data_IF_753219122838
#
_entry.id   IF_753219122838
#
_cell.length_a   1.000
_cell.length_b   1.000
_cell.length_c   1.000
_cell.angle_alpha   90.00
_cell.angle_beta   90.00
_cell.angle_gamma   90.00
#
_symmetry.space_group_name_H-M   'P 1'
#
loop_
_entity.id
_entity.type
_entity.pdbx_description
1 polymer ?
#
# COMPACT_ATOMS: atom_id res chain seq x y z
N UNK A 1 8.41 25.09 31.71
CA UNK A 1 8.37 24.10 30.53
C UNK A 1 9.05 23.47 29.72
N UNK A 2 8.79 21.86 29.77
CA UNK A 2 9.46 20.95 29.27
C UNK A 2 9.67 20.87 27.61
N UNK A 3 11.36 21.55 27.05
CA UNK A 3 10.91 21.12 25.74
C UNK A 3 10.59 19.78 25.30
N UNK A 4 9.68 19.84 24.67
CA UNK A 4 8.93 18.66 24.14
C UNK A 4 9.43 18.30 22.48
N UNK A 5 10.03 17.61 22.35
CA UNK A 5 10.99 17.02 20.98
C UNK A 5 10.02 17.00 19.98
N UNK A 6 8.38 16.70 20.12
CA UNK A 6 7.59 16.75 18.85
C UNK A 6 6.48 17.32 19.99
N UNK A 7 5.73 18.10 19.07
CA UNK A 7 4.64 18.97 18.95
C UNK A 7 3.51 18.36 17.88
N UNK A 8 2.56 18.20 18.75
CA UNK A 8 1.14 17.87 17.97
C UNK A 8 0.18 18.87 17.20
N UNK A 9 0.18 18.53 15.53
CA UNK A 9 -0.20 19.64 14.50
C UNK A 9 -1.43 19.14 14.72
N UNK A 10 -2.28 20.71 15.12
CA UNK A 10 -4.10 20.16 14.49
C UNK A 10 -4.28 19.70 13.18
N UNK A 11 -5.44 19.23 12.94
CA UNK A 11 -6.07 19.64 11.67
C UNK A 11 -6.37 20.78 10.97
N UNK A 12 -7.12 21.58 11.75
CA UNK A 12 -6.66 22.97 11.51
C UNK A 12 -5.99 23.84 10.91
N UNK A 13 -4.65 23.40 11.28
CA UNK A 13 -3.73 23.93 10.82
C UNK A 13 -2.95 22.62 9.52
N UNK A 14 -3.15 21.77 9.97
CA UNK A 14 -2.15 21.10 8.23
C UNK A 14 -3.29 20.62 7.23
N UNK A 15 -4.41 21.03 7.82
CA UNK A 15 -5.49 20.51 6.95
C UNK A 15 -5.96 19.14 6.24
N UNK A 16 -4.69 18.17 7.03
CA UNK A 16 -5.61 16.72 7.20
C UNK A 16 -6.51 16.22 7.52
N UNK A 17 -7.72 15.97 7.12
CA UNK A 17 -8.82 15.38 7.62
C UNK A 17 -8.99 13.84 7.46
N UNK A 18 -8.32 12.80 7.50
CA UNK A 18 -8.01 11.35 7.17
C UNK A 18 -8.90 11.01 8.02
N UNK A 19 -9.74 10.08 8.32
CA UNK A 19 -9.97 9.10 9.42
C UNK A 19 -10.05 7.75 8.71
N UNK A 20 -9.67 6.94 9.19
CA UNK A 20 -10.17 5.60 8.60
C UNK A 20 -11.10 4.67 9.72
N UNK A 21 -12.39 4.74 8.37
CA UNK A 21 -12.75 4.29 9.44
C UNK A 21 -13.47 2.80 8.48
N UNK A 22 -12.81 1.83 9.35
CA UNK A 22 -13.48 0.13 8.83
C UNK A 22 -14.94 -0.01 8.43
N UNK A 23 -14.85 -0.75 7.53
CA UNK A 23 -15.77 -1.03 6.61
C UNK A 23 -16.74 -2.53 7.54
N UNK A 24 -17.85 -2.38 8.03
CA UNK A 24 -18.77 -3.44 9.26
C UNK A 24 -18.76 -4.70 7.79
N UNK A 25 -17.82 -5.51 7.90
CA UNK A 25 -18.55 -6.88 7.42
C UNK A 25 -19.10 -7.93 7.97
N UNK A 26 -20.20 -8.98 7.86
CA UNK A 26 -20.11 -10.12 8.87
C UNK A 26 -19.86 -11.26 8.55
N UNK A 27 -18.29 -11.12 7.49
CA UNK A 27 -17.42 -12.52 7.55
C UNK A 27 -16.08 -11.95 7.52
N UNK A 28 -15.98 -10.61 8.62
CA UNK A 28 -14.38 -9.98 8.24
C UNK A 28 -14.26 -9.21 9.79
N UNK A 29 -13.79 -9.82 10.61
CA UNK A 29 -14.04 -9.35 11.82
C UNK A 29 -12.49 -9.86 12.82
N UNK A 30 -12.64 -9.36 14.12
CA UNK A 30 -11.33 -9.57 14.91
C UNK A 30 -11.50 -11.19 14.84
N UNK A 31 -12.57 -11.66 14.91
CA UNK A 31 -12.33 -13.11 15.55
C UNK A 31 -11.66 -14.15 14.29
N UNK A 32 -11.47 -13.17 13.34
CA UNK A 32 -11.33 -14.83 11.94
C UNK A 32 -10.14 -13.33 11.24
N UNK A 33 -9.76 -12.30 11.51
CA UNK A 33 -9.00 -11.80 11.27
C UNK A 33 -7.99 -10.74 11.97
N UNK A 34 -6.71 -11.17 12.95
CA UNK A 34 -6.43 -10.74 14.14
C UNK A 34 -5.78 -9.38 13.86
N UNK A 35 -5.74 -8.94 12.79
CA UNK A 35 -4.93 -7.45 12.59
C UNK A 35 -6.14 -6.75 11.87
N UNK A 36 -7.23 -6.59 12.70
CA UNK A 36 -8.67 -5.84 11.98
C UNK A 36 -8.48 -4.64 12.88
N UNK A 37 -8.27 -4.10 13.70
CA UNK A 37 -8.11 -3.44 14.37
C UNK A 37 -6.34 -2.29 14.15
N UNK A 38 -5.35 -2.92 12.78
CA UNK A 38 -4.20 -2.82 13.02
C UNK A 38 -4.14 -0.92 12.15
N UNK A 39 -5.45 -0.60 11.29
CA UNK A 39 -5.53 0.27 10.39
C UNK A 39 -4.94 -0.02 9.15
N UNK A 40 -4.90 0.75 8.29
CA UNK A 40 -4.23 1.50 7.09
C UNK A 40 -2.64 1.63 6.93
N UNK A 41 -2.02 2.22 6.48
CA UNK A 41 -0.64 2.08 6.18
C UNK A 41 -0.56 3.66 5.69
N UNK A 42 0.60 4.33 5.78
CA UNK A 42 1.29 5.69 5.38
C UNK A 42 2.46 5.58 4.96
N UNK A 43 2.65 6.25 3.58
CA UNK A 43 3.85 6.90 3.14
C UNK A 43 4.05 8.06 2.70
N UNK A 44 5.57 8.04 2.59
CA UNK A 44 5.61 9.27 2.60
C UNK A 44 6.68 9.56 1.37
N UNK A 45 6.68 10.63 0.41
CA UNK A 45 7.63 10.85 -0.87
C UNK A 45 7.01 11.68 -1.66
N UNK A 46 8.38 12.67 -2.44
CA UNK A 46 7.90 13.39 -2.73
C UNK A 46 7.44 13.54 -4.66
N UNK A 47 6.07 13.33 -4.94
CA UNK A 47 5.63 12.75 -5.61
C UNK A 47 5.50 13.71 -7.58
N UNK A 48 5.82 15.02 -6.98
CA UNK A 48 6.02 16.27 -7.98
C UNK A 48 7.39 16.52 -8.29
N UNK A 49 8.46 16.38 -7.27
CA UNK A 49 9.63 16.65 -7.52
C UNK A 49 9.85 18.27 -7.36
N UNK A 50 9.12 18.61 -6.21
CA UNK A 50 9.14 20.19 -5.77
C UNK A 50 10.10 20.17 -4.44
N UNK A 51 10.88 19.12 -3.66
CA UNK A 51 11.48 18.56 -2.99
C UNK A 51 10.58 19.05 -1.27
N UNK A 52 9.26 18.72 -1.54
CA UNK A 52 8.65 18.84 -0.13
C UNK A 52 7.61 17.60 -0.20
N UNK A 53 8.13 16.64 1.05
CA UNK A 53 7.59 15.14 1.00
C UNK A 53 6.03 14.84 1.51
N UNK A 54 5.20 14.49 -0.11
CA UNK A 54 3.78 13.96 0.50
C UNK A 54 3.46 13.00 1.65
N UNK A 55 1.92 12.98 1.16
CA UNK A 55 1.72 11.51 2.24
C UNK A 55 0.26 10.98 1.40
N UNK A 56 0.10 9.70 1.71
CA UNK A 56 -0.57 8.69 1.11
C UNK A 56 -1.05 7.75 2.40
N UNK A 57 -2.09 7.87 2.62
CA UNK A 57 -2.38 7.21 3.81
C UNK A 57 -3.96 6.33 3.16
N UNK A 58 -3.88 5.06 3.51
CA UNK A 58 -4.85 3.45 3.24
C UNK A 58 -5.56 3.61 4.04
N UNK A 59 -7.21 3.26 3.46
CA UNK A 59 -8.09 2.98 4.72
C UNK A 59 -8.80 1.51 4.36
N UNK A 60 -9.34 1.57 5.25
CA UNK A 60 -10.10 -0.39 5.50
C UNK A 60 -11.44 0.18 4.88
N UNK A 61 -11.25 0.62 4.00
CA UNK A 61 -12.84 0.39 3.13
C UNK A 61 -12.67 1.24 1.57
N UNK A 62 -13.44 0.62 1.04
CA UNK A 62 -13.61 1.35 -0.60
C UNK A 62 -13.48 2.48 -0.44
N UNK A 63 -12.32 3.32 -1.56
CA UNK A 63 -12.56 4.47 -1.81
C UNK A 63 -11.91 5.06 -0.93
N UNK A 64 -11.54 5.15 0.45
CA UNK A 64 -11.10 5.46 1.74
C UNK A 64 -10.18 6.29 1.49
N UNK A 65 -8.87 5.95 0.43
CA UNK A 65 -7.57 6.27 0.66
C UNK A 65 -7.40 7.77 0.26
N UNK A 66 -6.02 8.58 1.09
CA UNK A 66 -5.97 9.66 0.42
C UNK A 66 -4.74 10.01 0.15
N UNK A 67 -4.40 10.82 -0.73
CA UNK A 67 -3.02 11.49 -0.98
C UNK A 67 -3.32 13.45 -0.80
N UNK A 68 -2.30 13.18 -0.02
CA UNK A 68 -2.14 15.26 0.40
C UNK A 68 -0.64 15.53 0.03
N UNK A 69 -0.75 16.30 -1.07
CA UNK A 69 -0.13 17.24 -1.28
C UNK A 69 0.44 18.36 -0.38
N UNK A 70 2.33 18.01 0.06
CA UNK A 70 2.47 19.42 0.93
C UNK A 70 2.46 20.83 0.20
N UNK A 71 2.12 21.46 0.54
CA UNK A 71 2.24 23.17 0.46
C UNK A 71 3.22 23.74 0.98
N UNK A 72 4.30 23.23 1.98
CA UNK A 72 5.15 24.26 2.81
C UNK A 72 4.77 24.11 3.87
N UNK A 73 5.11 24.40 5.41
CA UNK A 73 4.59 25.18 6.46
C UNK A 73 3.96 24.14 7.07
N UNK A 74 3.80 23.04 7.12
CA UNK A 74 2.83 21.89 7.43
C UNK A 74 1.81 22.30 6.65
N UNK A 75 1.29 22.72 5.66
CA UNK A 75 0.07 22.99 4.89
C UNK A 75 -0.23 21.73 3.87
N UNK A 76 -1.23 21.09 3.69
CA UNK A 76 -1.21 19.59 3.07
C UNK A 76 -3.01 19.96 2.03
N UNK A 77 -2.90 19.51 1.03
CA UNK A 77 -4.13 19.39 0.36
C UNK A 77 -4.65 18.19 -0.39
N UNK A 78 -5.85 17.89 0.02
CA UNK A 78 -6.29 16.40 -0.55
C UNK A 78 -6.47 16.15 -2.17
N UNK A 79 -5.77 16.05 -2.57
CA UNK A 79 -5.67 15.61 -4.38
C UNK A 79 -6.43 14.20 -4.99
N UNK A 80 -6.62 13.35 -3.61
CA UNK A 80 -6.96 12.51 -3.97
C UNK A 80 -7.85 11.82 -5.59
N UNK A 81 -9.23 12.37 -5.53
CA UNK A 81 -10.28 12.68 -6.73
C UNK A 81 -9.61 13.42 -7.97
N UNK A 82 -8.79 14.22 -7.67
CA UNK A 82 -7.92 14.94 -9.12
C UNK A 82 -6.21 13.82 -9.31
N UNK A 83 -6.06 13.16 -8.17
CA UNK A 83 -4.96 12.03 -8.47
C UNK A 83 -5.25 10.53 -9.27
N UNK A 84 -6.60 9.89 -8.56
CA UNK A 84 -7.40 9.51 -9.58
C UNK A 84 -6.99 7.71 -8.41
N UNK A 85 -6.28 8.37 -7.27
CA UNK A 85 -5.66 6.87 -6.33
C UNK A 85 -6.63 6.97 -4.97
N UNK A 86 -8.00 6.96 -4.98
CA UNK A 86 -8.39 6.75 -3.69
C UNK A 86 -9.11 5.09 -3.45
N UNK A 87 -8.18 4.18 -4.01
CA UNK A 87 -8.47 2.93 -3.89
C UNK A 87 -9.93 2.34 -4.25
N UNK A 88 -9.63 1.43 -5.05
CA UNK A 88 -11.06 0.16 -5.35
C UNK A 88 -10.95 -1.13 -4.98
N UNK A 89 -10.61 -1.06 -4.31
CA UNK A 89 -10.33 -2.55 -2.87
C UNK A 89 -10.90 -2.51 -1.55
N UNK A 90 -11.43 -3.06 -1.00
CA UNK A 90 -12.44 -3.04 -0.31
C UNK A 90 -11.45 -3.20 1.20
N UNK A 91 -10.38 -3.53 1.33
CA UNK A 91 -9.27 -3.14 2.96
C UNK A 91 -8.15 -3.01 2.07
N UNK A 92 -7.87 -2.04 2.28
CA UNK A 92 -6.22 -1.47 2.25
C UNK A 92 -5.60 -1.61 3.49
N UNK A 93 -4.35 -1.81 3.31
CA UNK A 93 -3.25 -2.35 4.34
C UNK A 93 -2.28 -1.42 4.64
N UNK A 94 -1.43 -2.32 3.60
CA UNK A 94 0.37 -1.30 3.19
C UNK A 94 0.32 -0.25 2.51
N UNK A 95 1.11 0.81 2.36
CA UNK A 95 1.66 1.52 1.04
C UNK A 95 3.06 1.11 1.16
N UNK A 96 3.74 1.69 -0.09
CA UNK A 96 4.84 2.20 -0.57
C UNK A 96 4.92 3.00 -1.40
N UNK A 97 6.13 3.97 -1.59
CA UNK A 97 6.00 4.85 -2.58
C UNK A 97 7.43 4.50 -2.97
N UNK A 98 7.56 4.26 -4.62
CA UNK A 98 8.89 3.95 -4.98
C UNK A 98 8.67 3.99 -6.59
N UNK A 99 10.12 4.72 -7.19
CA UNK A 99 10.13 5.03 -8.74
C UNK A 99 10.46 3.14 -9.20
N UNK A 100 9.10 2.71 -9.71
CA UNK A 100 8.82 1.48 -9.96
C UNK A 100 9.26 1.19 -11.69
N UNK A 101 9.44 2.35 -12.48
CA UNK A 101 9.52 2.36 -13.79
C UNK A 101 11.11 3.16 -14.21
N UNK A 102 11.62 3.13 -13.28
CA UNK A 102 12.97 4.53 -13.54
C UNK A 102 12.65 5.73 -14.15
N UNK A 103 11.70 6.11 -13.87
CA UNK A 103 11.16 7.45 -14.98
C UNK A 103 11.44 8.95 -14.04
N UNK A 104 11.83 8.42 -13.20
CA UNK A 104 12.41 9.91 -11.99
C UNK A 104 10.76 10.47 -11.20
N UNK A 105 9.93 9.85 -11.22
CA UNK A 105 8.56 10.16 -10.52
C UNK A 105 8.44 9.29 -9.53
N UNK A 106 7.90 9.35 -8.42
CA UNK A 106 7.62 8.56 -7.25
C UNK A 106 6.10 8.20 -7.99
N UNK A 107 5.67 6.40 -7.94
CA UNK A 107 4.83 6.14 -8.09
C UNK A 107 4.39 5.44 -6.39
N UNK A 108 2.71 4.78 -6.72
CA UNK A 108 2.45 4.42 -5.16
C UNK A 108 1.49 2.57 -5.19
N UNK A 109 2.48 1.75 -4.71
CA UNK A 109 1.63 0.47 -4.34
C UNK A 109 1.67 0.52 -2.84
N UNK A 110 -0.14 0.09 -3.11
CA UNK A 110 -1.39 -0.16 -2.19
C UNK A 110 -1.33 -1.80 -1.89
N UNK A 111 -0.69 -2.39 -0.62
CA UNK A 111 -1.32 -3.62 -0.34
C UNK A 111 -2.60 -3.96 -0.11
N UNK A 112 -3.13 -4.58 -0.12
CA UNK A 112 -4.78 -5.39 0.07
C UNK A 112 -4.96 -6.43 0.58
N UNK A 113 -5.93 -6.49 1.39
CA UNK A 113 -6.54 -8.01 1.94
C UNK A 113 -7.75 -8.18 1.03
N UNK A 114 -7.78 -9.53 0.43
CA UNK A 114 -8.56 -9.69 -0.81
C UNK A 114 -8.78 -10.91 -0.83
N UNK A 115 -9.86 -11.80 -1.62
CA UNK A 115 -10.05 -13.01 -1.94
C UNK A 115 -10.10 -13.97 -0.94
N UNK A 116 -10.68 -13.61 0.61
CA UNK A 116 -11.16 -14.21 1.97
C UNK A 116 -12.21 -13.44 2.26
N UNK A 117 -13.07 -13.92 3.06
CA UNK A 117 -14.11 -13.24 3.79
C UNK A 117 -14.65 -12.54 3.26
N UNK A 118 -15.12 -12.72 2.10
CA UNK A 118 -16.10 -12.12 1.24
C UNK A 118 -15.80 -10.27 0.52
N UNK A 119 -14.00 -10.18 0.93
CA UNK A 119 -13.52 -9.08 0.63
C UNK A 119 -12.98 -9.23 -0.88
N UNK A 120 -13.00 -7.90 -1.46
CA UNK A 120 -12.76 -8.56 -3.39
C UNK A 120 -11.47 -7.07 -3.38
N UNK A 121 -10.73 -7.51 -4.27
CA UNK A 121 -9.98 -6.44 -4.63
C UNK A 121 -8.46 -7.27 -5.05
N UNK A 122 -7.13 -6.49 -5.34
CA UNK A 122 -6.30 -6.91 -5.37
C UNK A 122 -5.12 -5.79 -4.92
N UNK A 123 -4.12 -6.09 -4.94
CA UNK A 123 -2.77 -5.03 -4.72
C UNK A 123 -2.54 -3.91 -5.63
N UNK A 124 -2.49 -2.70 -5.57
CA UNK A 124 -2.79 -1.64 -6.70
C UNK A 124 -1.56 -0.90 -6.63
N UNK A 125 -1.37 -0.67 -8.28
CA UNK A 125 0.05 0.13 -8.61
C UNK A 125 -0.07 1.18 -8.88
N UNK A 126 -0.47 2.21 -8.89
CA UNK A 126 -0.58 3.42 -9.28
C UNK A 126 0.89 4.06 -9.69
N UNK A 127 0.99 4.57 -11.14
CA UNK A 127 1.88 4.58 -12.11
C UNK A 127 1.64 6.16 -12.21
N UNK A 128 2.97 7.25 -11.50
CA UNK A 128 2.97 8.20 -11.68
C UNK A 128 3.19 8.62 -13.18
N UNK A 129 1.54 9.85 -12.82
CA UNK A 129 1.97 10.34 -14.91
C UNK A 129 2.48 11.81 -15.07
N UNK A 130 3.19 12.23 -14.09
CA UNK A 130 3.06 14.15 -13.78
C UNK A 130 1.78 14.52 -14.06
N UNK A 131 2.04 15.52 -13.02
CA UNK A 131 0.60 16.59 -13.03
C UNK A 131 -0.08 16.24 -11.99
N UNK A 132 0.48 15.67 -10.86
CA UNK A 132 -0.01 15.04 -9.76
C UNK A 132 -1.25 13.96 -10.34
N UNK A 133 -1.04 13.46 -11.55
CA UNK A 133 -2.00 12.63 -11.56
C UNK A 133 -1.56 11.17 -11.82
N UNK A 134 -2.01 9.80 -11.70
CA UNK A 134 -1.72 8.61 -11.49
C UNK A 134 -2.95 7.81 -12.64
N UNK A 135 -2.08 6.25 -12.98
CA UNK A 135 -2.60 5.48 -13.42
C UNK A 135 -2.77 4.39 -12.90
N UNK A 136 -3.98 3.49 -12.55
CA UNK A 136 -3.71 2.27 -12.16
C UNK A 136 -3.61 1.41 -13.13
N UNK A 137 -2.28 1.00 -13.44
CA UNK A 137 -1.48 -0.31 -13.66
C UNK A 137 -1.06 -1.49 -13.30
N UNK A 138 -1.67 -2.08 -12.43
CA UNK A 138 -1.21 -3.51 -11.38
C UNK A 138 -0.56 -5.05 -12.15
N UNK A 139 -2.07 -4.54 -13.02
CA UNK A 139 -2.36 -5.51 -14.19
C UNK A 139 -1.15 -5.43 -14.96
N UNK A 140 -0.92 -4.56 -15.80
CA UNK A 140 0.25 -4.38 -16.69
C UNK A 140 1.36 -4.37 -16.33
N UNK A 141 1.68 -4.16 -15.10
CA UNK A 141 2.94 -4.77 -14.34
C UNK A 141 2.80 -6.11 -13.76
N UNK A 142 2.22 -7.14 -13.56
CA UNK A 142 2.04 -8.54 -12.97
C UNK A 142 2.12 -8.03 -11.46
N UNK A 143 1.75 -7.23 -10.58
CA UNK A 143 1.58 -6.79 -9.50
C UNK A 143 0.51 -6.90 -8.68
N UNK A 144 -0.85 -7.47 -9.48
CA UNK A 144 -2.39 -7.21 -9.17
C UNK A 144 -2.39 -8.33 -8.32
N UNK A 145 -1.81 -8.61 -7.00
CA UNK A 145 -2.03 -9.86 -6.61
C UNK A 145 -3.46 -9.72 -5.55
N UNK A 146 -4.14 -10.85 -5.41
CA UNK A 146 -5.28 -11.14 -4.57
C UNK A 146 -4.91 -12.11 -3.28
N UNK A 147 -4.03 -11.58 -2.68
CA UNK A 147 -3.71 -12.25 -1.47
C UNK A 147 -3.95 -11.34 -0.14
N UNK A 148 -3.54 -12.02 0.78
CA UNK A 148 -3.47 -11.19 2.34
C UNK A 148 -2.42 -10.91 2.21
N UNK A 149 -1.93 -9.42 1.78
CA UNK A 149 -1.40 -8.67 1.74
C UNK A 149 -1.38 -7.69 2.83
N UNK A 150 -0.29 -7.64 3.84
CA UNK A 150 0.15 -6.91 4.61
C UNK A 150 0.76 -5.39 4.41
N UNK A 151 2.17 -5.82 3.97
CA UNK A 151 3.35 -4.52 3.38
C UNK A 151 3.92 -4.99 2.32
N UNK A 152 4.45 -4.38 1.45
CA UNK A 152 5.56 -4.47 0.37
C UNK A 152 6.54 -3.39 0.35
N UNK A 153 7.97 -4.11 -0.06
CA UNK A 153 8.80 -3.19 -0.31
C UNK A 153 9.37 -3.47 -1.58
N UNK A 154 10.53 -1.90 -2.12
CA UNK A 154 10.99 -2.48 -3.30
C UNK A 154 12.25 -2.01 -3.09
N UNK A 155 13.55 -2.91 -3.43
CA UNK A 155 14.79 -3.00 -3.29
C UNK A 155 15.28 -4.07 -4.64
N UNK A 156 16.25 -3.15 -4.67
CA UNK A 156 17.17 -3.72 -6.21
C UNK A 156 18.18 -5.27 -5.45
N UNK A 157 17.78 -6.11 -5.74
CA UNK A 157 17.95 -7.47 -5.18
C UNK A 157 19.19 -8.36 -5.93
N UNK A 158 18.93 -8.17 -6.98
CA UNK A 158 19.99 -8.65 -7.79
C UNK A 158 21.07 -7.74 -8.38
N UNK A 159 21.35 -6.49 -8.24
CA UNK A 159 22.02 -5.48 -8.50
C UNK A 159 22.24 -5.21 -9.70
N UNK A 160 21.26 -5.18 -10.55
CA UNK A 160 20.88 -5.36 -11.89
C UNK A 160 20.33 -3.08 -12.21
N UNK A 161 20.08 -2.95 -11.11
CA UNK A 161 20.07 -0.99 -10.86
C UNK A 161 18.07 -1.21 -11.32
N UNK A 162 17.25 -1.72 -11.12
CA UNK A 162 16.35 -1.54 -11.01
C UNK A 162 15.54 -2.01 -9.91
N UNK A 163 14.37 -1.82 -9.54
CA UNK A 163 13.30 -1.91 -8.23
C UNK A 163 12.75 -3.35 -8.14
N UNK A 164 13.04 -4.52 -7.92
CA UNK A 164 12.42 -5.42 -7.47
C UNK A 164 11.36 -5.25 -6.35
N UNK A 165 10.36 -6.43 -6.35
CA UNK A 165 9.14 -5.85 -5.24
C UNK A 165 9.33 -7.49 -4.22
N UNK A 166 9.10 -6.83 -2.89
CA UNK A 166 8.21 -8.18 -2.05
C UNK A 166 7.58 -7.94 -0.87
N UNK A 167 6.48 -9.10 -1.21
CA UNK A 167 5.34 -9.33 -1.00
C UNK A 167 5.09 -9.85 0.47
N UNK A 168 4.63 -8.85 1.39
CA UNK A 168 4.69 -9.85 2.98
C UNK A 168 3.34 -9.72 2.79
N UNK A 169 2.62 -11.09 3.14
CA UNK A 169 1.49 -11.81 3.61
C UNK A 169 0.85 -12.45 4.74
N UNK A 170 -0.38 -12.31 5.00
CA UNK A 170 -0.56 -12.53 6.65
C UNK A 170 -1.10 -13.88 6.20
N UNK A 171 -0.58 -14.79 6.98
CA UNK A 171 -1.40 -16.09 6.96
C UNK A 171 -2.68 -16.04 7.33
N UNK A 172 -3.96 -16.99 6.34
CA UNK A 172 -5.11 -17.34 7.03
C UNK A 172 -5.42 -18.17 8.03
N UNK A 173 -4.59 -18.84 8.47
CA UNK A 173 -4.93 -19.72 9.58
C UNK A 173 -3.62 -19.58 10.66
N UNK A 174 -4.12 -18.68 11.47
CA UNK A 174 -3.51 -17.79 12.39
C UNK A 174 -3.21 -19.08 13.36
N UNK A 175 -4.39 -19.59 13.59
CA UNK A 175 -4.12 -20.77 15.06
C UNK A 175 -3.49 -21.83 14.51
N UNK A 176 -3.81 -22.49 13.49
CA UNK A 176 -3.56 -23.74 13.14
C UNK A 176 -2.09 -23.93 13.04
N UNK A 177 -1.33 -22.53 12.99
CA UNK A 177 0.58 -22.95 12.49
C UNK A 177 0.54 -23.18 13.62
N UNK A 178 0.30 -23.29 15.19
CA UNK A 178 0.64 -23.49 16.69
C UNK A 178 1.16 -24.60 16.77
N UNK A 179 0.17 -25.80 16.57
CA UNK A 179 -0.36 -27.32 16.48
C UNK A 179 1.03 -28.10 15.21
N UNK A 180 1.10 -27.23 14.66
CA UNK A 180 1.55 -28.33 13.23
C UNK A 180 2.42 -27.50 12.07
N UNK A 181 3.67 -28.11 12.57
CA UNK A 181 4.80 -27.80 11.55
C UNK A 181 4.94 -28.10 10.09
N UNK A 182 4.18 -28.92 10.03
CA UNK A 182 4.32 -29.77 8.60
C UNK A 182 3.70 -28.81 7.79
N UNK A 183 2.88 -27.82 7.92
CA UNK A 183 2.01 -27.36 7.31
C UNK A 183 3.10 -26.12 6.71
N UNK A 184 4.54 -25.91 7.18
CA UNK A 184 5.45 -24.46 7.36
C UNK A 184 6.15 -25.02 5.46
N UNK A 185 6.08 -26.12 5.17
CA UNK A 185 6.77 -26.61 3.67
C UNK A 185 5.56 -26.34 2.57
N UNK A 186 4.49 -25.78 2.78
CA UNK A 186 3.47 -25.73 1.69
C UNK A 186 3.39 -24.19 1.62
N UNK A 187 3.62 -23.55 0.07
CA UNK A 187 3.70 -22.67 0.15
C UNK A 187 1.38 -22.12 -0.34
N UNK A 188 1.41 -21.33 0.49
CA UNK A 188 -0.34 -21.29 0.33
C UNK A 188 -0.65 -19.78 -0.79
N UNK A 189 -1.34 -20.18 -1.52
CA UNK A 189 -1.73 -19.02 -2.48
C UNK A 189 -2.60 -17.37 -2.20
N UNK A 190 -2.90 -17.28 -1.15
CA UNK A 190 -3.48 -16.49 -0.60
C UNK A 190 -2.61 -15.85 0.54
N UNK A 191 -1.81 -16.44 1.31
CA UNK A 191 -0.78 -16.46 2.35
C UNK A 191 0.20 -16.66 2.23
N UNK A 192 1.04 -17.01 1.42
CA UNK A 192 2.50 -17.22 1.19
C UNK A 192 3.44 -15.78 0.53
N UNK A 193 4.23 -15.62 1.60
CA UNK A 193 5.32 -14.34 1.12
C UNK A 193 5.19 -14.11 -0.49
N UNK A 194 5.52 -13.53 -1.38
CA UNK A 194 6.01 -13.55 -2.82
C UNK A 194 7.68 -12.39 -3.19
N UNK A 195 8.18 -13.01 -4.01
CA UNK A 195 9.06 -12.05 -4.22
C UNK A 195 8.76 -11.87 -6.06
N UNK A 196 9.04 -10.84 -6.65
CA UNK A 196 8.63 -10.42 -7.65
C UNK A 196 9.94 -9.72 -8.73
N UNK A 197 10.93 -10.41 -9.34
CA UNK A 197 11.97 -9.92 -9.80
C UNK A 197 11.70 -8.47 -10.95
N UNK A 198 12.00 -8.13 -11.32
CA UNK A 198 11.17 -6.64 -12.20
C UNK A 198 12.26 -7.15 -13.21
N UNK A 199 11.85 -7.46 -14.25
CA UNK A 199 11.52 -7.28 -15.89
C UNK A 199 11.01 -6.69 -16.70
N UNK A 200 11.14 -5.45 -16.16
CA UNK A 200 10.22 -4.25 -16.92
C UNK A 200 10.86 -4.13 -18.15
N UNK A 201 11.92 -4.09 -18.27
CA UNK A 201 13.76 -3.33 -19.63
C UNK A 201 13.29 -5.12 -20.45
N UNK A 202 13.14 -5.93 -20.62
CA UNK A 202 12.83 -7.00 -21.12
C UNK A 202 11.40 -7.64 -21.64
N UNK A 203 10.32 -7.75 -20.96
CA UNK A 203 8.85 -8.27 -20.87
C UNK A 203 8.26 -7.39 -20.09
N UNK A 204 8.42 -6.15 -19.69
CA UNK A 204 7.73 -4.83 -19.50
C UNK A 204 6.67 -4.89 -18.67
N UNK A 205 6.97 -6.12 -17.49
CA UNK A 205 6.52 -6.45 -16.41
C UNK A 205 7.63 -7.60 -15.16
N UNK A 206 6.76 -7.32 -13.92
CA UNK A 206 7.09 -7.92 -12.85
C UNK A 206 7.21 -9.85 -12.93
N UNK A 207 7.49 -10.50 -12.69
CA UNK A 207 7.80 -11.96 -12.54
C UNK A 207 7.92 -12.60 -11.31
N UNK A 208 6.97 -13.49 -11.09
CA UNK A 208 6.92 -14.05 -9.76
C UNK A 208 8.06 -15.66 -9.19
#
# INVERSE_FOLDING_TARGET
VKNSLFTSLPSSQTNIKFENKPASHNLFNILYYLYYYNGGGVATGDINNDGLPDIYFTANNKGGNKLYLNKGKFQFEDITQQAGVAGTSDWCSGVTMADVNADGLMDIYVSTVSNKYGLTGHNELYINKGNNRFAEESVKYGLNTACLSTQSVFFDYDHDGDLDCFILNQSHHPHANIKDTSNRRFVDALSGDRFFRNDISTIRKFTD
#
